data_IF_886062632494
#
_entry.id   IF_886062632494
#
_cell.length_a   1.000
_cell.length_b   1.000
_cell.length_c   1.000
_cell.angle_alpha   90.00
_cell.angle_beta   90.00
_cell.angle_gamma   90.00
#
_symmetry.space_group_name_H-M   'P 1'
#
loop_
_entity.id
_entity.type
_entity.pdbx_description
1 polymer ?
#
# COMPACT_ATOMS: atom_id res chain seq x y z
N UNK A 1 8.60 -21.16 2.07
CA UNK A 1 7.26 -20.36 2.13
C UNK A 1 7.24 -19.47 3.21
N UNK A 2 7.04 -17.90 2.78
CA UNK A 2 6.62 -17.61 4.04
C UNK A 2 5.19 -17.44 4.12
N UNK A 3 4.64 -17.09 5.45
CA UNK A 3 3.16 -17.47 5.48
C UNK A 3 2.68 -16.23 5.14
N UNK A 4 2.18 -15.51 4.35
CA UNK A 4 1.41 -14.67 4.04
C UNK A 4 0.52 -14.03 5.46
N UNK A 5 -0.35 -15.08 6.02
CA UNK A 5 -0.95 -14.33 6.96
C UNK A 5 -0.69 -13.44 7.89
N UNK A 6 1.01 -14.31 8.40
CA UNK A 6 1.98 -13.55 9.13
C UNK A 6 2.34 -12.58 8.80
N UNK A 7 2.66 -11.79 7.39
CA UNK A 7 2.91 -10.92 6.92
C UNK A 7 1.94 -9.84 6.83
N UNK A 8 0.91 -10.07 6.29
CA UNK A 8 -0.49 -9.63 6.45
C UNK A 8 -0.34 -8.50 8.07
N UNK A 9 -0.53 -9.39 9.00
CA UNK A 9 -0.45 -9.38 10.46
C UNK A 9 0.60 -8.26 11.17
N UNK A 10 1.82 -8.63 10.89
CA UNK A 10 2.83 -7.79 10.72
C UNK A 10 2.78 -6.37 10.15
N UNK A 11 2.68 -6.00 8.84
CA UNK A 11 2.03 -5.13 7.95
C UNK A 11 1.06 -4.32 8.91
N UNK A 12 0.32 -5.06 9.36
CA UNK A 12 -1.27 -4.45 10.13
C UNK A 12 -0.52 -3.76 11.13
N UNK A 13 0.11 -4.16 11.98
CA UNK A 13 1.16 -3.79 13.35
C UNK A 13 1.71 -2.30 13.01
N UNK A 14 2.39 -2.54 12.06
CA UNK A 14 3.32 -1.62 11.61
C UNK A 14 2.14 0.06 11.10
N UNK A 15 1.39 -0.31 10.47
CA UNK A 15 0.42 1.12 10.08
C UNK A 15 -0.53 1.71 11.53
N UNK A 16 -1.11 0.46 12.65
CA UNK A 16 -1.36 1.03 13.87
C UNK A 16 -0.47 1.31 14.22
N UNK A 17 0.10 1.15 14.42
CA UNK A 17 1.66 2.03 15.10
C UNK A 17 2.44 3.51 14.86
N UNK A 18 2.05 3.36 13.16
CA UNK A 18 2.88 4.51 12.71
C UNK A 18 1.87 5.73 12.65
N UNK A 19 2.40 6.75 12.99
CA UNK A 19 1.69 8.20 13.25
C UNK A 19 1.69 8.57 12.12
N UNK A 20 2.68 8.45 11.41
CA UNK A 20 2.43 9.26 9.66
C UNK A 20 1.45 8.67 8.73
N UNK A 21 1.03 7.08 9.07
CA UNK A 21 -0.10 6.77 8.27
C UNK A 21 -1.55 7.26 9.03
N UNK A 22 -1.60 7.86 10.25
CA UNK A 22 -2.39 8.58 10.52
C UNK A 22 -2.96 10.14 10.45
N UNK A 23 -1.43 10.82 10.41
CA UNK A 23 -1.18 12.01 9.96
C UNK A 23 -1.73 12.16 8.32
N UNK A 24 -1.02 11.31 7.45
CA UNK A 24 -1.77 11.32 5.93
C UNK A 24 -3.15 10.97 6.14
N UNK A 25 -4.08 10.38 6.75
CA UNK A 25 -5.48 9.74 6.73
C UNK A 25 -5.39 8.43 5.39
N UNK A 26 -4.64 8.05 5.81
CA UNK A 26 -4.32 6.51 4.93
C UNK A 26 -4.24 5.42 5.70
N UNK A 27 -4.16 5.42 7.16
CA UNK A 27 -4.17 4.34 8.31
C UNK A 27 -5.58 3.50 7.50
N UNK A 28 -6.66 3.82 7.96
CA UNK A 28 -8.01 3.33 7.56
C UNK A 28 -8.02 2.10 6.13
N UNK A 29 -7.63 2.86 4.76
CA UNK A 29 -7.10 2.50 3.83
C UNK A 29 -6.43 1.50 3.59
N UNK A 30 -4.93 1.32 3.98
CA UNK A 30 -4.09 0.07 4.02
C UNK A 30 -4.64 -0.85 4.46
N UNK A 31 -5.09 -0.62 5.85
CA UNK A 31 -5.32 -1.60 6.43
C UNK A 31 -6.59 -2.39 5.98
N UNK A 32 -7.69 -2.21 5.17
CA UNK A 32 -8.55 -2.37 4.67
C UNK A 32 -8.31 -3.33 3.54
N UNK A 33 -7.05 -2.38 2.68
CA UNK A 33 -6.55 -3.03 1.64
C UNK A 33 -5.55 -4.53 2.02
N UNK A 34 -4.90 -4.54 3.05
CA UNK A 34 -4.18 -5.50 3.93
C UNK A 34 -5.09 -6.74 3.63
N UNK A 35 -6.56 -6.35 4.25
CA UNK A 35 -7.59 -6.94 5.04
C UNK A 35 -8.36 -8.27 3.67
N UNK A 36 -8.45 -7.27 2.61
CA UNK A 36 -8.46 -7.87 1.21
C UNK A 36 -7.63 -8.31 0.44
N UNK A 37 -6.31 -8.07 0.76
CA UNK A 37 -5.57 -9.99 0.00
C UNK A 37 -5.76 -10.91 0.36
N UNK A 38 -5.75 -11.80 -1.32
CA UNK A 38 -6.08 -12.82 -0.22
C UNK A 38 -5.11 -13.60 0.53
N UNK A 39 -5.50 -14.87 1.18
CA UNK A 39 -4.31 -15.84 1.73
C UNK A 39 -3.41 -16.71 1.11
N UNK A 40 -3.66 -16.42 -0.37
CA UNK A 40 -2.52 -17.04 -1.23
C UNK A 40 -2.62 -15.67 -2.18
N UNK A 41 -1.13 -15.19 -1.96
CA UNK A 41 -0.27 -13.72 -2.85
C UNK A 41 0.32 -14.58 -3.79
N UNK A 42 0.28 -14.23 -4.56
CA UNK A 42 1.54 -13.73 -6.05
C UNK A 42 2.67 -13.26 -5.68
N UNK A 43 4.08 -13.44 -6.69
CA UNK A 43 5.13 -12.65 -5.56
C UNK A 43 4.89 -11.75 -5.72
N UNK A 44 4.20 -10.69 -6.48
CA UNK A 44 4.07 -9.10 -7.10
C UNK A 44 3.25 -8.81 -5.64
N UNK A 45 1.97 -9.08 -4.94
CA UNK A 45 1.74 -9.21 -3.75
C UNK A 45 2.36 -8.97 -2.66
N UNK A 46 3.54 -10.28 -2.59
CA UNK A 46 4.35 -10.53 -1.67
C UNK A 46 5.24 -9.19 -1.70
N UNK A 47 6.08 -8.83 -2.74
CA UNK A 47 6.83 -7.89 -2.78
C UNK A 47 5.91 -6.57 -2.81
N UNK A 48 4.91 -6.39 -2.99
CA UNK A 48 4.12 -4.93 -2.22
C UNK A 48 3.60 -4.94 -0.89
N UNK A 49 3.52 -5.83 -0.12
CA UNK A 49 3.62 -6.24 1.10
C UNK A 49 5.00 -5.86 2.05
N UNK A 50 6.30 -6.80 1.55
CA UNK A 50 7.53 -6.30 1.64
C UNK A 50 8.08 -4.89 1.42
N UNK A 51 7.33 -4.24 0.15
CA UNK A 51 7.90 -2.82 -0.04
C UNK A 51 6.59 -1.71 1.09
N UNK A 52 5.79 -2.05 1.66
CA UNK A 52 5.00 -1.74 2.43
C UNK A 52 5.89 -1.80 3.92
N UNK A 53 5.80 -3.00 4.12
CA UNK A 53 6.51 -3.25 5.60
C UNK A 53 7.60 -2.13 5.51
N UNK A 54 8.63 -2.46 4.45
CA UNK A 54 10.44 -1.98 4.45
C UNK A 54 9.53 0.20 4.88
N UNK A 55 8.69 0.41 3.81
CA UNK A 55 8.39 1.96 4.32
C UNK A 55 8.11 2.36 5.58
N UNK A 56 6.99 1.45 6.01
CA UNK A 56 6.61 1.82 7.29
C UNK A 56 7.58 1.70 8.26
N UNK A 57 8.61 0.80 8.44
CA UNK A 57 10.11 0.54 9.48
C UNK A 57 10.70 2.28 9.23
N UNK A 58 10.67 2.54 7.96
CA UNK A 58 11.31 4.09 7.14
C UNK A 58 11.17 4.99 9.01
N UNK A 59 11.88 5.80 9.31
CA UNK A 59 12.11 7.34 9.97
C UNK A 59 10.67 7.82 9.24
N UNK A 60 9.68 8.35 10.28
CA UNK A 60 8.72 9.30 9.53
C UNK A 60 8.54 10.77 8.64
N UNK A 61 10.56 10.52 8.84
CA UNK A 61 11.11 11.79 8.11
C UNK A 61 11.51 11.44 6.49
N UNK A 62 11.30 10.21 6.03
CA UNK A 62 12.16 9.99 4.99
C UNK A 62 11.17 10.16 3.58
N UNK A 63 11.95 10.94 2.96
CA UNK A 63 11.13 11.17 1.70
C UNK A 63 10.31 9.93 0.55
N UNK A 64 11.79 8.74 0.86
CA UNK A 64 11.25 7.45 0.45
C UNK A 64 9.60 7.23 0.77
N UNK A 65 9.65 7.31 2.03
CA UNK A 65 8.28 7.07 2.68
C UNK A 65 6.88 7.79 1.91
N UNK A 66 7.13 8.68 1.84
CA UNK A 66 6.06 9.39 1.22
C UNK A 66 5.86 9.61 -0.13
N UNK A 67 7.46 9.57 -1.11
CA UNK A 67 6.69 8.45 -2.35
C UNK A 67 5.89 7.26 -2.64
N UNK A 68 6.54 6.57 -1.90
CA UNK A 68 6.02 5.20 -1.66
C UNK A 68 4.87 4.57 -1.30
N UNK A 69 4.06 5.80 -0.10
CA UNK A 69 2.81 5.60 0.11
C UNK A 69 2.24 6.22 -0.87
N UNK A 70 2.25 7.16 -1.35
CA UNK A 70 1.63 7.77 -2.78
C UNK A 70 1.67 6.81 -3.94
N UNK A 71 2.89 5.87 -4.28
CA UNK A 71 2.48 4.95 -5.23
C UNK A 71 1.58 3.81 -5.03
N UNK A 72 1.72 3.82 -3.74
CA UNK A 72 0.48 2.60 -3.11
C UNK A 72 -0.57 3.26 -3.04
N UNK A 73 -1.29 4.42 -3.25
CA UNK A 73 -2.46 5.00 -2.98
C UNK A 73 -2.90 5.09 -4.57
N UNK A 74 -1.89 5.81 -5.67
CA UNK A 74 -2.35 5.64 -7.27
C UNK A 74 -2.37 3.96 -6.77
N UNK A 75 -1.62 2.94 -7.15
CA UNK A 75 -2.01 1.52 -7.65
C UNK A 75 -2.97 1.11 -7.20
N UNK A 76 -3.69 1.25 -6.39
CA UNK A 76 -5.44 0.88 -5.52
C UNK A 76 -6.06 1.90 -6.40
N UNK A 77 -5.82 2.99 -6.86
CA UNK A 77 -7.13 3.80 -7.70
C UNK A 77 -6.91 3.29 -8.76
N UNK A 78 -5.84 3.03 -9.64
CA UNK A 78 -5.78 2.16 -10.78
C UNK A 78 -6.22 1.08 -10.86
N UNK A 79 -6.55 -0.12 -9.83
CA UNK A 79 -7.07 -1.03 -9.34
C UNK A 79 -8.89 -0.68 -9.40
N UNK A 80 -9.03 -0.02 -8.44
CA UNK A 80 -10.68 0.82 -8.42
C UNK A 80 -10.94 1.17 -9.92
N UNK A 81 -10.35 1.66 -10.52
CA UNK A 81 -10.97 2.10 -11.89
C UNK A 81 -10.73 0.87 -12.79
N UNK A 82 -10.01 -0.04 -12.85
CA UNK A 82 -9.92 -1.25 -13.82
C UNK A 82 -10.70 -2.43 -13.27
N UNK A 83 -11.45 -2.61 -11.90
CA UNK A 83 -12.44 -3.13 -11.55
C UNK A 83 -14.02 -2.40 -12.11
N UNK A 84 -13.73 -1.20 -12.28
CA UNK A 84 -15.03 -0.31 -12.72
C UNK A 84 -14.82 -0.44 -14.90
N UNK A 85 -14.09 -0.49 -15.03
CA UNK A 85 -13.50 -0.09 -16.41
C UNK A 85 -12.05 -1.13 -16.83
N UNK A 86 -11.96 -2.25 -17.15
CA UNK A 86 -10.88 -2.51 -17.72
C UNK A 86 -9.92 -1.80 -18.27
N UNK A 87 -10.80 -1.23 -19.53
CA UNK A 87 -9.57 -0.22 -20.08
C UNK A 87 -9.42 1.04 -19.70
N UNK A 88 -9.98 1.77 -18.30
CA UNK A 88 -9.34 2.67 -17.79
C UNK A 88 -7.35 2.98 -18.09
N UNK A 89 -7.30 4.14 -18.68
CA UNK A 89 -6.52 4.97 -19.24
C UNK A 89 -5.76 5.12 -17.26
N UNK A 90 -4.31 4.71 -17.43
CA UNK A 90 -3.38 5.37 -16.47
C UNK A 90 -2.68 7.08 -16.35
N UNK A 91 -3.05 7.55 -17.46
CA UNK A 91 -2.61 8.70 -17.76
C UNK A 91 -2.70 10.12 -16.63
N UNK A 92 -3.97 10.16 -16.63
CA UNK A 92 -4.89 11.43 -15.77
C UNK A 92 -4.03 10.85 -14.54
N UNK A 93 -3.52 9.88 -13.75
CA UNK A 93 -2.91 9.48 -12.16
C UNK A 93 -1.58 9.83 -12.17
N UNK A 94 -0.63 10.04 -13.36
CA UNK A 94 0.76 10.47 -13.12
C UNK A 94 1.18 11.63 -12.94
N UNK A 95 0.18 12.17 -12.97
CA UNK A 95 0.43 14.07 -12.37
C UNK A 95 1.88 14.14 -11.42
N UNK A 96 2.99 14.76 -11.59
CA UNK A 96 3.41 15.09 -10.62
C UNK A 96 2.42 15.86 -8.87
N UNK A 97 2.96 15.27 -8.08
CA UNK A 97 2.49 16.42 -6.62
C UNK A 97 3.76 17.11 -6.96
N UNK A 98 2.86 18.55 -7.60
CA UNK A 98 3.87 19.91 -6.91
C UNK A 98 3.66 20.11 -5.46
#
# INVERSE_FOLDING_TARGET
MVNIIEKKNRVRELINQSSFCKLLGVQEKLLYNISNLPDEANEEEESALDALQKVIELPENDSDMRETIAIFLRLDEIKARRDRDPNASIDDLLVPIN
#
